data_IF_767786673712
#
_entry.id   IF_767786673712
#
_cell.length_a   1.000
_cell.length_b   1.000
_cell.length_c   1.000
_cell.angle_alpha   90.00
_cell.angle_beta   90.00
_cell.angle_gamma   90.00
#
_symmetry.space_group_name_H-M   'P 1'
#
loop_
_entity.id
_entity.type
_entity.pdbx_description
1 polymer ?
#
# COMPACT_ATOMS: atom_id res chain seq x y z
N UNK A 1 16.99 49.82 -22.47
CA UNK A 1 17.68 48.66 -21.46
C UNK A 1 16.47 48.14 -20.85
N UNK A 2 16.49 46.85 -21.37
CA UNK A 2 16.05 45.51 -21.24
C UNK A 2 16.27 45.20 -20.13
N UNK A 3 14.91 44.93 -19.03
CA UNK A 3 15.14 44.27 -17.73
C UNK A 3 14.69 42.87 -18.67
N UNK A 4 16.14 41.83 -18.56
CA UNK A 4 15.40 40.72 -18.76
C UNK A 4 14.77 39.71 -17.49
N UNK A 5 13.21 39.48 -17.58
CA UNK A 5 12.52 38.63 -16.77
C UNK A 5 13.58 37.60 -16.68
N UNK A 6 13.90 37.09 -15.80
CA UNK A 6 14.78 36.03 -15.10
C UNK A 6 13.24 35.15 -14.43
N UNK A 7 12.86 34.21 -14.83
CA UNK A 7 12.42 33.12 -15.02
C UNK A 7 13.03 32.38 -13.86
N UNK A 8 12.38 32.80 -12.11
CA UNK A 8 12.99 31.82 -11.27
C UNK A 8 12.43 30.43 -11.59
N UNK A 9 13.06 29.63 -11.84
CA UNK A 9 13.17 28.12 -11.83
C UNK A 9 13.17 27.66 -10.65
N UNK A 10 11.74 27.73 -9.97
CA UNK A 10 11.75 26.71 -8.64
C UNK A 10 12.12 25.26 -9.50
N UNK A 11 13.31 25.02 -9.34
CA UNK A 11 14.00 23.89 -9.40
C UNK A 11 13.58 23.35 -7.96
N UNK A 12 12.76 23.05 -7.68
CA UNK A 12 12.27 22.15 -6.40
C UNK A 12 13.01 20.77 -6.58
N UNK A 13 14.12 20.04 -6.08
CA UNK A 13 14.44 19.08 -6.07
C UNK A 13 13.82 17.78 -5.21
N UNK A 14 12.58 18.20 -5.12
CA UNK A 14 11.77 17.20 -4.20
C UNK A 14 10.93 16.30 -5.61
N UNK A 15 10.57 16.74 -6.47
CA UNK A 15 9.87 16.01 -7.65
C UNK A 15 10.46 14.63 -8.01
N UNK A 16 12.11 14.37 -7.78
CA UNK A 16 12.34 13.19 -8.02
C UNK A 16 12.02 12.28 -6.68
N UNK A 17 11.28 12.22 -5.71
CA UNK A 17 10.44 11.09 -4.68
C UNK A 17 10.00 10.13 -5.53
N UNK A 18 10.58 8.94 -5.84
CA UNK A 18 9.59 8.21 -6.86
C UNK A 18 8.65 7.74 -6.39
N UNK A 19 7.34 7.55 -7.18
CA UNK A 19 6.20 7.33 -7.26
C UNK A 19 6.20 5.82 -6.18
N UNK A 20 5.11 5.48 -5.12
CA UNK A 20 4.65 4.08 -5.21
C UNK A 20 5.14 3.25 -5.99
N UNK A 21 6.29 2.34 -6.34
CA UNK A 21 6.43 1.20 -6.47
C UNK A 21 5.27 0.59 -7.59
N UNK A 22 5.26 0.85 -8.86
CA UNK A 22 4.21 -0.21 -10.20
C UNK A 22 4.32 -1.35 -9.84
N UNK A 23 2.93 -1.90 -9.61
CA UNK A 23 3.30 -3.38 -9.50
C UNK A 23 3.65 -4.09 -10.23
N UNK A 24 4.17 -5.06 -10.15
CA UNK A 24 4.83 -6.10 -11.18
C UNK A 24 4.01 -6.14 -12.61
N UNK A 25 4.90 -6.25 -13.75
CA UNK A 25 3.70 -6.28 -15.31
C UNK A 25 3.10 -7.61 -15.14
N UNK A 26 1.61 -7.66 -15.30
CA UNK A 26 1.16 -8.66 -15.61
C UNK A 26 0.49 -8.78 -14.19
N UNK A 27 0.52 -8.67 -13.14
CA UNK A 27 0.19 -8.76 -11.84
C UNK A 27 -1.28 -8.22 -11.34
N UNK A 28 -2.32 -8.53 -11.38
CA UNK A 28 -3.80 -8.11 -10.50
C UNK A 28 -3.71 -7.41 -9.32
N UNK A 29 -4.27 -6.33 -9.30
CA UNK A 29 -4.65 -5.37 -8.37
C UNK A 29 -5.89 -6.44 -7.35
N UNK A 30 -5.68 -7.20 -6.48
CA UNK A 30 -6.50 -8.12 -5.70
C UNK A 30 -6.16 -7.39 -4.68
N UNK A 31 -7.95 -6.67 -3.87
CA UNK A 31 -7.89 -6.02 -2.84
C UNK A 31 -8.95 -6.93 -2.02
N UNK A 32 -8.90 -6.91 -0.74
CA UNK A 32 -10.22 -7.13 -0.45
C UNK A 32 -11.54 -6.18 0.20
N UNK A 33 -12.90 -6.03 0.45
CA UNK A 33 -13.80 -5.46 0.68
C UNK A 33 -13.47 -4.07 1.62
N UNK A 34 -12.75 -4.56 2.87
CA UNK A 34 -12.10 -4.12 3.76
C UNK A 34 -10.98 -2.83 2.99
N UNK A 35 -9.59 -3.60 2.83
CA UNK A 35 -9.39 -2.55 2.26
C UNK A 35 -9.71 -1.54 0.94
N UNK A 36 -9.94 -2.13 -0.04
CA UNK A 36 -10.97 -1.15 -0.87
C UNK A 36 -11.54 0.16 -0.11
N UNK A 37 -12.17 -0.31 1.15
CA UNK A 37 -13.25 0.60 1.86
C UNK A 37 -12.33 1.56 2.19
N UNK A 38 -10.86 1.20 2.81
CA UNK A 38 -10.12 2.12 3.76
C UNK A 38 -8.83 2.65 2.46
N UNK A 39 -8.71 2.32 1.79
CA UNK A 39 -8.28 3.31 0.20
C UNK A 39 -9.04 4.90 -0.19
N UNK A 40 -10.11 3.90 -0.05
CA UNK A 40 -10.99 5.00 -0.78
C UNK A 40 -11.88 6.62 0.31
N UNK A 41 -11.32 5.68 1.28
CA UNK A 41 -11.69 7.10 2.58
C UNK A 41 -10.64 7.75 2.73
N UNK A 42 -9.65 7.04 2.85
CA UNK A 42 -8.62 7.74 2.89
C UNK A 42 -8.48 8.95 1.39
N UNK A 43 -8.33 8.50 0.28
CA UNK A 43 -8.57 9.36 -0.53
C UNK A 43 -9.38 10.59 -0.66
N UNK A 44 -10.70 9.99 -0.14
CA UNK A 44 -11.65 11.30 0.18
C UNK A 44 -11.43 12.19 1.53
N UNK A 45 -10.76 11.90 2.27
CA UNK A 45 -10.53 12.75 3.26
C UNK A 45 -9.56 13.48 3.13
N UNK A 46 -7.99 12.65 2.39
CA UNK A 46 -7.25 14.32 1.25
C UNK A 46 -8.01 14.55 0.95
N UNK A 47 -9.11 14.53 -0.36
CA UNK A 47 -9.39 15.42 -0.70
C UNK A 47 -10.77 16.38 -0.54
N UNK A 48 -11.34 15.97 0.30
CA UNK A 48 -12.44 16.82 1.20
C UNK A 48 -11.61 17.74 2.11
N UNK A 49 -10.95 17.06 3.08
CA UNK A 49 -10.52 18.10 3.77
C UNK A 49 -8.95 18.61 4.23
N UNK A 50 -8.23 17.66 4.01
CA UNK A 50 -6.32 17.77 4.42
C UNK A 50 -6.36 18.52 3.14
N UNK A 51 -6.47 18.54 1.94
CA UNK A 51 -5.73 19.57 0.52
C UNK A 51 -5.87 20.73 0.39
N UNK A 52 -7.47 20.70 0.80
CA UNK A 52 -8.40 22.63 1.12
C UNK A 52 -7.78 23.22 2.22
N UNK A 53 -7.77 22.43 3.53
CA UNK A 53 -7.12 22.94 4.50
C UNK A 53 -5.56 23.25 4.34
N UNK A 54 -4.57 23.23 3.82
CA UNK A 54 -3.47 22.95 3.72
C UNK A 54 -3.34 24.00 2.87
N UNK A 55 -4.25 24.39 1.37
CA UNK A 55 -4.23 25.40 0.55
C UNK A 55 -4.48 26.48 0.78
N UNK A 56 -5.66 26.71 2.55
CA UNK A 56 -6.00 27.85 3.18
C UNK A 56 -4.76 28.44 3.51
N UNK A 57 -3.82 27.27 4.47
CA UNK A 57 -2.37 27.85 5.21
C UNK A 57 -1.35 28.40 3.88
N UNK A 58 -1.01 27.36 3.18
CA UNK A 58 -0.21 28.04 1.60
C UNK A 58 -0.66 29.71 0.93
N UNK A 59 -1.99 29.96 0.93
CA UNK A 59 -2.73 31.30 0.45
C UNK A 59 -2.37 32.17 1.54
N UNK A 60 -2.72 31.92 3.13
CA UNK A 60 -2.46 33.03 4.10
C UNK A 60 -0.74 33.26 3.94
N UNK A 61 -0.10 32.13 4.10
CA UNK A 61 1.31 32.45 4.22
C UNK A 61 1.99 32.98 3.21
N UNK A 62 1.37 32.71 1.91
CA UNK A 62 1.92 33.80 0.55
C UNK A 62 1.66 35.19 0.92
N UNK A 63 0.80 35.47 1.62
CA UNK A 63 0.49 37.17 1.82
C UNK A 63 1.04 37.45 2.38
N UNK A 64 1.94 36.60 3.63
CA UNK A 64 2.81 37.33 5.00
C UNK A 64 4.18 38.03 4.56
N UNK A 65 4.49 38.72 3.55
CA UNK A 65 5.65 38.08 3.39
C UNK A 65 6.60 37.69 1.90
N UNK A 66 7.64 37.73 2.16
CA UNK A 66 8.79 36.91 0.92
C UNK A 66 8.76 35.56 0.92
N UNK A 67 8.34 34.95 -0.39
CA UNK A 67 7.63 33.56 -0.30
C UNK A 67 8.69 32.99 -0.04
N UNK A 68 10.42 33.19 -0.59
CA UNK A 68 11.24 32.21 -0.42
C UNK A 68 12.39 31.82 0.68
N UNK A 69 11.53 33.37 2.08
CA UNK A 69 12.01 33.32 3.27
C UNK A 69 11.43 32.35 4.25
N UNK A 70 9.63 32.54 3.69
CA UNK A 70 9.14 32.48 4.91
C UNK A 70 8.68 30.11 4.93
N UNK A 71 9.04 29.91 6.33
CA UNK A 71 9.19 28.62 6.14
C UNK A 71 7.90 28.10 6.26
N UNK A 72 6.69 28.57 6.80
CA UNK A 72 5.49 27.94 6.54
C UNK A 72 5.17 28.29 5.29
N UNK A 73 5.37 28.88 4.36
CA UNK A 73 5.21 28.91 2.87
C UNK A 73 5.58 27.58 2.18
N UNK A 74 6.89 27.21 2.78
CA UNK A 74 8.09 26.35 1.79
C UNK A 74 7.59 25.32 2.32
N UNK A 75 6.91 24.44 3.62
CA UNK A 75 6.75 23.66 4.36
C UNK A 75 5.13 23.32 3.38
N UNK A 76 4.30 24.39 3.60
CA UNK A 76 3.07 24.17 3.23
C UNK A 76 3.22 23.66 1.95
N UNK A 77 3.83 24.05 0.90
CA UNK A 77 4.03 23.85 -0.53
C UNK A 77 4.36 22.30 -0.29
N UNK A 78 5.49 21.83 0.19
CA UNK A 78 6.16 20.59 0.32
C UNK A 78 4.41 19.56 0.55
N UNK A 79 3.96 19.99 1.53
CA UNK A 79 3.11 19.09 2.28
C UNK A 79 1.67 19.19 0.75
N UNK A 80 1.61 20.24 0.51
CA UNK A 80 0.32 19.88 -0.71
C UNK A 80 0.82 19.01 -1.87
N UNK A 81 2.15 18.96 -2.21
CA UNK A 81 2.63 18.46 -3.07
C UNK A 81 2.80 16.39 -2.54
N UNK A 82 2.96 16.48 -1.57
CA UNK A 82 2.82 14.70 -0.48
C UNK A 82 1.56 14.96 -1.00
N UNK A 83 0.52 15.31 -0.56
CA UNK A 83 -1.07 15.07 -0.67
C UNK A 83 -1.26 15.15 -2.00
N UNK A 84 -1.29 15.62 -2.98
CA UNK A 84 -1.38 15.44 -4.42
C UNK A 84 -0.61 14.00 -5.17
N UNK A 85 0.44 13.79 -4.63
CA UNK A 85 0.94 12.40 -4.75
C UNK A 85 0.31 11.36 -4.30
N UNK A 86 -0.09 11.44 -3.03
CA UNK A 86 -0.55 10.20 -2.40
C UNK A 86 -1.98 10.28 -3.32
N UNK A 87 -3.50 11.09 -3.47
CA UNK A 87 -4.10 11.24 -4.38
C UNK A 87 -3.84 10.29 -5.39
N UNK A 88 -2.96 10.81 -6.14
CA UNK A 88 -2.56 10.23 -7.56
C UNK A 88 -2.25 8.86 -7.46
N UNK A 89 -1.53 8.28 -6.42
CA UNK A 89 -1.36 6.79 -5.89
C UNK A 89 -2.76 6.24 -5.71
N UNK A 90 -3.46 7.02 -4.79
CA UNK A 90 -4.81 5.72 -4.09
C UNK A 90 -5.64 5.65 -5.84
N UNK A 91 -5.72 7.01 -6.73
CA UNK A 91 -6.78 7.14 -7.08
C UNK A 91 -6.57 5.67 -8.60
N UNK A 92 -4.89 5.80 -9.24
CA UNK A 92 -4.42 4.79 -9.95
C UNK A 92 -4.47 3.17 -9.42
N UNK A 93 -4.65 3.13 -7.86
CA UNK A 93 -4.75 1.92 -7.09
C UNK A 93 -5.77 1.62 -7.66
N UNK A 94 -7.32 1.92 -6.80
CA UNK A 94 -8.53 2.06 -6.79
C UNK A 94 -8.81 1.47 -8.05
N UNK A 95 -8.69 2.25 -9.85
CA UNK A 95 -8.71 2.00 -11.05
C UNK A 95 -8.39 0.78 -11.45
N UNK A 96 -7.88 0.48 -10.89
CA UNK A 96 -6.64 -1.41 -11.43
C UNK A 96 -7.27 -2.38 -10.11
N UNK A 97 -8.09 -1.98 -9.54
CA UNK A 97 -8.16 -2.77 -8.22
C UNK A 97 -9.47 -3.64 -8.42
N UNK A 98 -9.31 -5.09 -8.21
CA UNK A 98 -10.09 -5.99 -8.22
C UNK A 98 -10.85 -6.60 -6.93
N UNK A 99 -11.75 -6.30 -6.04
CA UNK A 99 -11.80 -6.53 -5.31
C UNK A 99 -12.49 -7.89 -5.28
N UNK A 100 -11.96 -9.00 -4.18
CA UNK A 100 -12.02 -9.98 -4.08
C UNK A 100 -12.45 -10.74 -2.58
N UNK A 101 -13.86 -10.57 -2.42
CA UNK A 101 -14.33 -11.07 -0.90
C UNK A 101 -14.29 -12.66 -0.36
N UNK A 102 -13.28 -12.56 0.83
CA UNK A 102 -12.63 -14.00 1.26
C UNK A 102 -14.10 -14.93 1.92
N UNK A 103 -14.85 -14.01 2.56
CA UNK A 103 -16.18 -14.83 2.76
C UNK A 103 -16.68 -15.62 1.84
N UNK A 104 -16.68 -15.15 0.49
CA UNK A 104 -17.30 -15.70 -0.47
C UNK A 104 -16.59 -16.65 -0.95
N UNK A 105 -15.41 -17.27 -0.94
CA UNK A 105 -14.71 -18.30 -1.18
C UNK A 105 -15.34 -19.77 -1.19
N UNK A 106 -15.55 -20.32 -2.27
CA UNK A 106 -16.64 -21.62 -2.31
C UNK A 106 -15.36 -22.83 -1.73
N UNK A 107 -14.20 -23.05 -1.92
CA UNK A 107 -13.30 -23.85 -1.25
C UNK A 107 -12.07 -23.42 -0.57
N UNK A 108 -12.76 -23.88 1.13
CA UNK A 108 -12.33 -23.11 2.13
C UNK A 108 -11.26 -24.09 2.83
N UNK A 109 -10.84 -25.44 2.28
CA UNK A 109 -9.68 -26.42 2.37
C UNK A 109 -8.12 -26.39 1.68
N UNK A 110 -8.92 -24.67 0.45
CA UNK A 110 -7.11 -24.37 -0.05
C UNK A 110 -7.09 -23.21 0.26
N UNK A 111 -5.41 -23.03 0.51
CA UNK A 111 -5.13 -21.14 0.41
C UNK A 111 -5.24 -20.95 -0.63
N UNK A 112 -6.18 -19.49 -0.54
CA UNK A 112 -5.98 -18.70 -1.61
C UNK A 112 -6.36 -17.23 -1.55
N UNK A 113 -6.41 -16.51 -2.15
CA UNK A 113 -6.37 -14.58 -1.16
C UNK A 113 -7.18 -14.28 -0.11
N UNK A 114 -7.45 -13.94 1.07
CA UNK A 114 -7.97 -13.77 1.79
C UNK A 114 -7.86 -14.88 3.18
N UNK A 115 -7.36 -15.72 2.96
CA UNK A 115 -7.07 -17.22 3.68
C UNK A 115 -6.24 -16.63 4.88
N UNK A 116 -6.55 -16.60 6.37
CA UNK A 116 -5.18 -16.63 7.01
C UNK A 116 -5.18 -18.03 7.39
N UNK A 117 -3.68 -18.09 7.24
CA UNK A 117 -3.14 -19.64 7.31
C UNK A 117 -2.02 -19.84 8.97
N UNK A 118 -2.18 -20.46 9.65
CA UNK A 118 -1.60 -20.92 10.62
C UNK A 118 -0.24 -21.77 9.88
N UNK A 119 0.71 -21.83 9.86
CA UNK A 119 2.05 -23.01 9.81
C UNK A 119 3.34 -22.76 10.81
N UNK A 120 3.64 -23.98 10.64
CA UNK A 120 5.00 -23.94 11.37
C UNK A 120 6.20 -24.22 10.72
N UNK A 121 7.50 -23.23 11.02
CA UNK A 121 8.73 -22.78 10.76
C UNK A 121 9.18 -24.73 10.76
N UNK A 122 10.58 -24.82 10.48
CA UNK A 122 11.55 -26.08 10.54
C UNK A 122 11.86 -26.84 12.25
N UNK A 123 12.01 -25.02 12.82
CA UNK A 123 11.90 -25.11 14.35
C UNK A 123 10.44 -25.25 15.22
N UNK A 124 9.67 -25.78 14.49
CA UNK A 124 8.20 -25.99 14.94
C UNK A 124 7.88 -24.52 15.81
N UNK A 125 8.18 -23.02 15.81
CA UNK A 125 7.38 -22.11 15.81
C UNK A 125 6.04 -21.80 15.49
N UNK A 126 4.92 -21.43 15.16
CA UNK A 126 3.93 -21.59 14.29
C UNK A 126 4.12 -20.02 14.17
N UNK A 127 3.15 -19.64 13.29
CA UNK A 127 2.77 -18.56 12.89
C UNK A 127 1.69 -18.29 11.88
N UNK A 128 0.89 -17.29 12.14
CA UNK A 128 -0.35 -16.86 11.63
C UNK A 128 -0.03 -15.73 10.57
N UNK A 129 -0.60 -16.18 9.03
CA UNK A 129 -0.66 -15.04 8.43
C UNK A 129 -2.16 -15.03 7.31
N UNK A 130 -2.19 -13.36 7.66
CA UNK A 130 -3.30 -13.38 6.87
C UNK A 130 -3.28 -13.08 5.06
N UNK A 131 -3.34 -13.71 4.00
CA UNK A 131 -2.88 -13.30 2.59
C UNK A 131 -4.00 -12.35 2.30
N UNK A 132 -3.60 -10.94 1.85
CA UNK A 132 -3.87 -9.53 1.40
C UNK A 132 -3.64 -9.39 0.08
N UNK A 133 -3.89 -7.97 -0.36
CA UNK A 133 -3.68 -7.13 -1.23
C UNK A 133 -2.06 -7.02 -0.98
N UNK A 134 -1.71 -6.24 -2.29
CA UNK A 134 -0.42 -5.54 -1.90
C UNK A 134 -0.24 -4.14 -0.94
N UNK A 135 -1.49 -3.52 -1.36
CA UNK A 135 -1.85 -2.25 -0.59
C UNK A 135 -2.50 -2.34 0.71
N UNK A 136 -2.67 -3.39 1.01
CA UNK A 136 -3.06 -3.88 2.55
C UNK A 136 -1.58 -4.61 3.32
N UNK A 137 -0.63 -4.77 2.78
CA UNK A 137 -0.04 -5.41 3.45
C UNK A 137 0.84 -4.96 4.71
N UNK A 138 0.63 -5.68 5.78
CA UNK A 138 1.38 -4.67 6.89
C UNK A 138 1.31 -5.85 7.72
N UNK A 139 3.03 -6.65 7.60
CA UNK A 139 4.19 -7.66 8.05
C UNK A 139 3.70 -7.63 9.53
N UNK A 140 3.81 -6.26 10.08
CA UNK A 140 4.23 -6.64 11.20
C UNK A 140 3.06 -7.00 12.39
N UNK A 141 1.61 -6.80 11.53
CA UNK A 141 0.46 -7.19 11.94
C UNK A 141 0.10 -8.75 11.16
N UNK A 142 0.81 -8.99 10.84
CA UNK A 142 0.59 -10.91 10.62
C UNK A 142 0.07 -10.67 8.74
N UNK A 143 -0.38 -9.39 8.52
CA UNK A 143 -1.27 -9.44 6.95
C UNK A 143 0.17 -9.84 5.71
N UNK A 144 0.22 -10.23 5.23
CA UNK A 144 1.33 -10.58 4.17
C UNK A 144 0.52 -10.58 2.45
N UNK A 145 1.41 -9.88 1.56
CA UNK A 145 0.99 -9.53 0.25
C UNK A 145 0.85 -10.64 -0.16
N UNK A 146 -0.28 -10.89 -1.31
CA UNK A 146 -0.30 -12.24 -2.15
C UNK A 146 0.70 -12.23 -2.74
N UNK A 147 1.77 -11.50 -3.25
CA UNK A 147 2.54 -11.81 -4.16
C UNK A 147 4.19 -12.44 -3.51
N UNK A 148 3.52 -12.11 -1.82
CA UNK A 148 5.23 -12.18 -1.41
C UNK A 148 5.26 -13.50 -1.21
N UNK A 149 7.09 -14.09 -1.27
CA UNK A 149 7.64 -15.67 -1.43
C UNK A 149 7.01 -16.24 -0.57
N UNK A 150 6.58 -15.91 0.77
CA UNK A 150 5.75 -16.84 1.87
C UNK A 150 4.16 -17.22 1.28
N UNK A 151 3.42 -16.31 0.66
CA UNK A 151 2.12 -16.30 0.00
C UNK A 151 2.12 -16.94 -1.10
N UNK A 152 2.80 -17.16 -2.00
CA UNK A 152 3.45 -17.78 -3.25
C UNK A 152 3.62 -19.41 -2.68
N UNK A 153 4.17 -19.31 -1.44
CA UNK A 153 4.73 -20.61 -1.12
C UNK A 153 3.61 -21.70 -0.91
N UNK A 154 2.39 -20.97 0.10
CA UNK A 154 1.42 -21.31 0.49
C UNK A 154 0.18 -21.56 -0.50
N UNK A 155 0.11 -20.60 -1.04
CA UNK A 155 -1.33 -20.82 -1.71
C UNK A 155 -1.30 -21.73 -3.07
N UNK A 156 -2.67 -22.72 -2.73
CA UNK A 156 -3.21 -23.79 -3.67
C UNK A 156 -2.58 -25.13 -2.87
N UNK A 157 -2.20 -24.70 -1.76
CA UNK A 157 -1.96 -26.16 -0.76
C UNK A 157 -3.03 -26.06 0.59
N UNK A 158 -2.81 -26.93 1.14
CA UNK A 158 -4.58 -27.50 1.81
C UNK A 158 -3.34 -27.41 2.92
N UNK A 159 -4.62 -28.02 4.73
CA UNK A 159 -4.04 -27.97 5.85
C UNK A 159 -3.10 -29.49 5.76
N UNK A 160 -2.41 -29.70 6.44
CA UNK A 160 -1.40 -31.41 6.66
C UNK A 160 -0.52 -31.23 5.21
N UNK A 161 -0.24 -30.00 4.42
CA UNK A 161 0.62 -30.16 3.55
C UNK A 161 1.81 -29.37 3.90
N UNK A 162 3.16 -30.06 3.35
CA UNK A 162 4.37 -28.98 4.16
C UNK A 162 5.01 -28.71 2.81
N UNK A 163 5.18 -27.38 2.67
CA UNK A 163 5.80 -26.45 1.35
C UNK A 163 6.94 -26.15 1.76
N UNK A 164 8.27 -25.55 0.57
CA UNK A 164 9.00 -25.65 0.91
C UNK A 164 8.78 -23.55 -0.34
N UNK A 165 9.61 -23.09 0.87
CA UNK A 165 9.85 -21.55 0.80
C UNK A 165 11.20 -21.10 0.60
N UNK A 166 11.62 -20.80 -0.62
CA UNK A 166 12.69 -20.58 -0.94
C UNK A 166 13.23 -18.84 -0.84
N UNK A 167 14.20 -18.52 0.38
CA UNK A 167 14.30 -17.05 1.03
C UNK A 167 15.87 -16.66 0.08
N UNK A 168 16.36 -15.79 0.71
CA UNK A 168 17.66 -15.38 0.01
C UNK A 168 18.56 -16.09 1.13
N UNK A 169 18.20 -16.02 2.60
CA UNK A 169 18.91 -16.59 3.86
C UNK A 169 19.26 -18.55 3.49
N UNK A 170 17.84 -19.40 2.17
CA UNK A 170 17.87 -20.71 2.27
C UNK A 170 16.88 -20.99 2.22
N UNK A 171 16.72 -22.41 2.10
CA UNK A 171 15.51 -23.26 1.52
C UNK A 171 14.49 -23.88 2.98
N UNK A 172 13.61 -23.39 3.67
CA UNK A 172 12.39 -23.84 4.60
C UNK A 172 11.05 -24.31 4.64
N UNK A 173 11.39 -25.64 4.91
CA UNK A 173 9.59 -26.61 4.56
C UNK A 173 9.01 -26.10 5.75
N UNK A 174 7.84 -25.38 5.25
CA UNK A 174 6.51 -24.99 5.56
C UNK A 174 5.78 -25.94 6.24
N UNK A 175 4.92 -26.30 7.13
CA UNK A 175 3.85 -27.52 7.27
C UNK A 175 2.90 -26.40 7.56
N UNK A 176 1.63 -26.84 7.04
CA UNK A 176 0.68 -26.00 7.37
C UNK A 176 -0.56 -26.63 8.42
N UNK A 177 -0.45 -25.62 9.53
CA UNK A 177 -1.37 -26.15 10.18
C UNK A 177 -3.18 -26.41 10.01
N UNK A 178 -3.41 -24.95 9.70
CA UNK A 178 -4.63 -24.87 9.94
C UNK A 178 -4.61 -23.67 8.44
N UNK A 179 -6.18 -23.72 8.17
CA UNK A 179 -6.50 -22.46 7.11
C UNK A 179 -8.38 -21.86 7.85
N UNK A 180 -8.11 -20.55 7.98
CA UNK A 180 -9.25 -19.61 8.46
C UNK A 180 -9.91 -18.87 7.20
N UNK A 181 -10.84 -18.82 7.05
CA UNK A 181 -11.60 -17.63 6.37
C UNK A 181 -12.66 -16.90 6.75
N UNK A 182 -13.03 -15.75 6.81
CA UNK A 182 -13.72 -14.53 7.55
C UNK A 182 -15.73 -15.43 7.13
N UNK A 183 -16.26 -15.65 8.38
CA UNK A 183 -17.41 -16.35 7.67
C UNK A 183 -18.12 -15.07 7.08
N UNK A 184 -19.11 -15.46 6.08
CA UNK A 184 -20.19 -14.68 5.28
C UNK A 184 -20.60 -13.86 6.06
#
# INVERSE_FOLDING_TARGET
>A
MNKAFVKESDHDDDDDLPDAAPLPAGTRNYITPIGYAALRAELATLMLEERPAMVKIVSWAASNGDRSENGDYLYGKKRLREIDRRMRFLTKRLEIAEVVDPSTQPNQDQIFFGATVIYADPEGAEHTVTIVGVDEAEPLNGKISWISPVARALIKFREGDTVTLRTPSGVHDLDIIQIIYPAA
#
